data_IF_397188289759
#
_entry.id   IF_397188289759
#
_cell.length_a   1.000
_cell.length_b   1.000
_cell.length_c   1.000
_cell.angle_alpha   90.00
_cell.angle_beta   90.00
_cell.angle_gamma   90.00
#
_symmetry.space_group_name_H-M   'P 1'
#
loop_
_entity.id
_entity.type
_entity.pdbx_description
1 polymer ?
#
# COMPACT_ATOMS: atom_id res chain seq x y z
N UNK A 1 -28.95 29.55 43.83
CA UNK A 1 -30.46 30.06 43.18
C UNK A 1 -29.31 30.49 42.46
N UNK A 2 -29.74 30.00 40.72
CA UNK A 2 -29.09 30.22 39.72
C UNK A 2 -29.01 32.46 39.65
N UNK A 3 -27.64 32.66 39.52
CA UNK A 3 -27.01 33.73 39.14
C UNK A 3 -27.76 34.04 37.64
N UNK A 4 -28.08 35.20 36.93
CA UNK A 4 -28.15 35.48 35.45
C UNK A 4 -27.14 35.39 34.88
N UNK A 5 -26.27 35.16 35.27
CA UNK A 5 -24.55 34.91 34.58
C UNK A 5 -25.09 33.71 34.14
N UNK A 6 -24.96 32.27 35.12
CA UNK A 6 -25.00 31.26 35.11
C UNK A 6 -26.43 30.76 34.07
N UNK A 7 -27.67 31.66 33.85
CA UNK A 7 -28.62 31.24 32.84
C UNK A 7 -28.56 31.85 32.12
N UNK A 8 -27.51 32.72 31.28
CA UNK A 8 -27.23 33.16 30.23
C UNK A 8 -25.98 31.54 29.33
N UNK A 9 -25.49 31.44 30.27
CA UNK A 9 -24.81 30.13 29.91
C UNK A 9 -25.82 28.96 29.74
N UNK A 10 -26.92 28.88 30.66
CA UNK A 10 -27.74 27.98 30.36
C UNK A 10 -28.89 27.72 28.89
N UNK A 11 -29.11 28.97 28.21
CA UNK A 11 -30.14 29.48 27.62
C UNK A 11 -30.08 28.52 25.91
N UNK A 12 -29.01 28.12 25.71
CA UNK A 12 -28.76 27.67 24.36
C UNK A 12 -29.16 25.61 24.65
N UNK A 13 -29.06 25.09 25.32
CA UNK A 13 -29.12 24.19 25.98
C UNK A 13 -30.86 23.86 25.80
N UNK A 14 -31.59 24.66 26.88
CA UNK A 14 -32.61 24.94 27.04
C UNK A 14 -33.48 25.21 26.09
N UNK A 15 -33.19 26.56 25.03
CA UNK A 15 -33.95 26.38 23.84
C UNK A 15 -33.51 24.96 22.98
N UNK A 16 -32.65 24.38 22.64
CA UNK A 16 -32.48 23.35 21.76
C UNK A 16 -33.08 21.69 22.67
N UNK A 17 -33.85 22.04 23.77
CA UNK A 17 -34.45 20.59 24.74
C UNK A 17 -33.34 19.85 24.95
N UNK A 18 -32.02 20.06 25.05
CA UNK A 18 -30.96 19.56 25.83
C UNK A 18 -30.43 19.39 27.46
N UNK A 19 -31.10 20.57 27.75
CA UNK A 19 -30.46 20.54 29.35
C UNK A 19 -31.38 19.28 29.73
N UNK A 20 -30.63 19.10 31.01
CA UNK A 20 -31.14 17.87 32.51
C UNK A 20 -32.59 18.77 33.00
N UNK A 21 -33.54 17.95 33.33
CA UNK A 21 -35.04 18.26 33.88
C UNK A 21 -34.95 19.14 34.90
N UNK A 22 -33.45 19.05 35.67
CA UNK A 22 -33.41 19.60 36.94
C UNK A 22 -32.89 20.83 37.03
N UNK A 23 -31.84 21.26 36.02
CA UNK A 23 -31.08 22.61 35.84
C UNK A 23 -32.51 23.40 35.15
N UNK A 24 -33.35 22.63 33.80
CA UNK A 24 -34.52 23.27 33.58
C UNK A 24 -35.26 24.15 34.23
N UNK A 25 -35.75 23.00 35.20
CA UNK A 25 -36.67 23.47 36.63
C UNK A 25 -36.13 24.81 37.33
N UNK A 26 -34.50 24.62 37.39
CA UNK A 26 -34.06 25.73 38.52
C UNK A 26 -33.49 26.89 37.86
N UNK A 27 -33.57 26.90 35.92
CA UNK A 27 -33.83 27.82 35.45
C UNK A 27 -35.08 28.40 35.01
N UNK A 28 -36.36 27.92 34.87
CA UNK A 28 -37.67 27.90 35.41
C UNK A 28 -38.41 28.93 36.59
N UNK A 29 -37.09 29.08 37.91
CA UNK A 29 -37.38 28.97 38.73
C UNK A 29 -37.14 30.68 38.88
N UNK A 30 -35.91 30.65 38.30
CA UNK A 30 -35.29 32.09 38.33
C UNK A 30 -35.74 32.80 37.14
N UNK A 31 -36.58 32.57 36.13
CA UNK A 31 -37.64 33.01 34.86
C UNK A 31 -38.27 33.76 35.56
N UNK A 32 -39.25 32.92 36.63
CA UNK A 32 -40.37 33.39 37.28
C UNK A 32 -39.81 34.87 38.10
N UNK A 33 -38.33 34.93 38.74
CA UNK A 33 -38.45 36.19 39.35
C UNK A 33 -37.58 37.17 38.45
N UNK A 34 -36.88 37.22 37.69
CA UNK A 34 -35.95 38.15 36.62
C UNK A 34 -36.56 38.24 34.96
N UNK A 35 -37.69 39.34 35.00
CA UNK A 35 -38.01 39.74 34.06
C UNK A 35 -37.06 40.06 33.03
N UNK A 36 -35.90 40.58 32.93
CA UNK A 36 -35.14 40.56 32.06
C UNK A 36 -34.59 39.19 31.45
N UNK A 37 -33.77 38.31 32.17
CA UNK A 37 -33.70 36.79 31.84
C UNK A 37 -35.07 36.18 30.80
N UNK A 38 -36.57 36.72 31.65
CA UNK A 38 -37.46 35.93 30.59
C UNK A 38 -37.40 36.49 29.02
N UNK A 39 -37.33 37.82 29.16
CA UNK A 39 -37.33 38.54 27.71
C UNK A 39 -36.29 37.94 26.70
N UNK A 40 -34.85 37.80 27.74
CA UNK A 40 -33.77 37.46 26.60
C UNK A 40 -34.05 36.20 26.30
N UNK A 41 -34.54 34.73 27.12
CA UNK A 41 -34.41 33.71 26.66
C UNK A 41 -36.00 33.60 25.87
N UNK A 42 -36.79 34.53 26.43
CA UNK A 42 -38.34 34.36 25.12
C UNK A 42 -38.02 34.76 23.84
N UNK A 43 -37.39 35.96 23.26
CA UNK A 43 -36.65 36.03 22.42
C UNK A 43 -35.46 35.14 21.90
N UNK A 44 -34.90 34.17 22.10
CA UNK A 44 -34.02 33.09 21.58
C UNK A 44 -34.60 32.28 21.48
N UNK A 45 -35.71 32.05 21.97
CA UNK A 45 -37.00 30.35 21.73
C UNK A 45 -37.81 31.18 20.56
N UNK A 46 -38.09 32.45 20.15
CA UNK A 46 -38.74 32.78 18.95
C UNK A 46 -37.68 32.62 17.80
N UNK A 47 -36.39 33.06 18.02
CA UNK A 47 -35.36 32.72 17.08
C UNK A 47 -35.55 31.28 16.48
N UNK A 48 -35.45 30.50 17.81
CA UNK A 48 -35.08 28.91 17.30
C UNK A 48 -36.67 28.19 17.21
N UNK A 49 -37.57 28.73 17.27
CA UNK A 49 -38.86 28.68 16.60
C UNK A 49 -38.95 29.20 15.23
N UNK A 50 -37.91 30.04 14.71
CA UNK A 50 -38.25 30.37 13.11
C UNK A 50 -37.31 29.60 12.56
N UNK A 51 -36.22 29.07 12.83
CA UNK A 51 -35.35 28.20 12.55
C UNK A 51 -35.89 26.57 12.50
N UNK A 52 -36.83 26.26 12.90
CA UNK A 52 -37.34 24.94 13.21
C UNK A 52 -38.67 25.06 12.21
N UNK A 53 -39.50 26.31 11.76
CA UNK A 53 -40.07 26.63 10.81
C UNK A 53 -39.93 26.85 9.12
N UNK A 54 -38.78 26.57 9.34
CA UNK A 54 -37.60 27.23 8.26
C UNK A 54 -37.66 25.51 7.37
N UNK A 55 -38.26 26.08 5.89
CA UNK A 55 -38.69 24.83 4.99
C UNK A 55 -37.49 23.81 4.76
N UNK A 56 -37.49 22.56 5.42
CA UNK A 56 -36.32 21.62 5.27
C UNK A 56 -36.33 20.98 3.85
N UNK A 57 -35.20 21.39 3.30
CA UNK A 57 -34.88 21.16 1.74
C UNK A 57 -34.93 19.28 2.13
N UNK A 58 -35.73 18.68 1.79
CA UNK A 58 -35.46 17.42 1.73
C UNK A 58 -34.43 16.65 0.86
N UNK A 59 -33.88 15.89 1.02
CA UNK A 59 -32.59 15.84 0.30
C UNK A 59 -32.99 14.85 -0.98
N UNK A 60 -32.06 14.95 -2.27
CA UNK A 60 -32.81 14.28 -3.06
C UNK A 60 -33.25 12.35 -3.17
N UNK A 61 -33.98 12.44 -3.95
CA UNK A 61 -34.56 10.68 -3.94
C UNK A 61 -33.04 9.66 -3.74
N UNK A 62 -32.03 10.17 -5.11
CA UNK A 62 -30.59 9.71 -5.29
C UNK A 62 -30.01 9.83 -3.97
N UNK A 63 -29.55 10.89 -3.36
CA UNK A 63 -28.58 11.04 -2.05
C UNK A 63 -29.46 10.11 -1.34
N UNK A 64 -31.32 9.80 -0.70
CA UNK A 64 -31.60 8.72 -0.18
C UNK A 64 -31.08 7.32 -0.26
N UNK A 65 -31.58 7.35 -1.69
CA UNK A 65 -30.89 5.94 -1.90
C UNK A 65 -29.67 5.20 -1.65
N UNK A 66 -28.46 6.23 -2.26
CA UNK A 66 -27.35 6.11 -2.26
C UNK A 66 -26.51 5.66 -0.57
N UNK A 67 -27.43 6.53 0.09
CA UNK A 67 -27.04 6.61 1.75
C UNK A 67 -27.34 5.33 2.02
N UNK A 68 -28.78 4.45 2.05
CA UNK A 68 -29.50 3.42 2.39
C UNK A 68 -28.53 2.16 1.44
N UNK A 69 -28.31 2.54 0.70
CA UNK A 69 -27.67 1.55 -0.28
C UNK A 69 -25.95 1.33 0.24
N UNK A 70 -25.60 2.22 0.80
CA UNK A 70 -24.41 2.09 1.64
C UNK A 70 -24.40 1.17 3.02
N UNK A 71 -25.71 1.99 3.84
CA UNK A 71 -25.71 1.60 4.93
C UNK A 71 -26.10 0.27 5.13
N UNK A 72 -26.88 -0.22 4.23
CA UNK A 72 -27.31 -1.62 4.10
C UNK A 72 -25.78 -2.53 3.70
N UNK A 73 -25.26 -2.22 3.26
CA UNK A 73 -23.70 -2.90 2.36
C UNK A 73 -23.07 -2.78 3.17
N UNK A 74 -22.92 -1.76 4.75
CA UNK A 74 -22.16 -2.14 5.54
C UNK A 74 -22.26 -2.95 6.66
N UNK A 75 -24.12 -3.06 6.83
CA UNK A 75 -24.36 -4.26 8.02
C UNK A 75 -24.75 -5.59 6.94
N UNK A 76 -24.50 -5.79 6.04
CA UNK A 76 -24.55 -6.76 5.36
C UNK A 76 -23.23 -7.27 5.05
N UNK A 77 -22.56 -6.77 4.77
CA UNK A 77 -21.06 -6.78 5.26
C UNK A 77 -20.87 -7.47 6.61
N UNK A 78 -19.87 -8.74 6.37
CA UNK A 78 -19.80 -9.38 7.68
C UNK A 78 -18.69 -8.91 8.67
N UNK A 79 -19.73 -7.92 9.23
CA UNK A 79 -18.89 -7.10 10.77
C UNK A 79 -18.42 -8.15 11.81
N UNK A 80 -17.45 -8.74 11.50
CA UNK A 80 -16.47 -9.70 12.57
C UNK A 80 -16.26 -11.17 12.78
N UNK A 81 -15.97 -11.20 11.28
CA UNK A 81 -14.90 -12.37 11.65
C UNK A 81 -13.46 -12.10 11.97
N UNK A 82 -13.41 -12.63 12.75
CA UNK A 82 -11.63 -13.12 13.01
C UNK A 82 -10.91 -13.86 11.59
N UNK A 83 -9.60 -13.27 11.55
CA UNK A 83 -9.33 -13.97 10.07
C UNK A 83 -8.96 -15.04 9.79
N UNK A 84 -10.25 -15.47 9.11
CA UNK A 84 -10.70 -17.00 8.66
C UNK A 84 -9.46 -17.17 7.69
N UNK A 85 -8.27 -18.35 7.52
CA UNK A 85 -7.63 -18.70 6.94
C UNK A 85 -8.89 -18.94 5.67
N UNK A 86 -9.24 -17.69 4.63
CA UNK A 86 -9.96 -17.51 3.44
C UNK A 86 -8.93 -18.47 2.45
N UNK A 87 -9.01 -19.85 2.59
CA UNK A 87 -8.87 -21.24 1.34
C UNK A 87 -9.02 -20.59 0.40
N UNK A 88 -8.12 -20.28 -0.56
CA UNK A 88 -8.09 -19.90 -2.12
C UNK A 88 -8.65 -20.74 -2.47
N UNK A 89 -10.08 -20.65 -3.23
CA UNK A 89 -11.19 -21.58 -4.42
C UNK A 89 -10.01 -22.46 -5.27
N UNK A 90 -10.38 -24.03 -5.27
CA UNK A 90 -9.59 -24.86 -5.81
C UNK A 90 -9.24 -23.91 -7.11
N UNK A 91 -10.22 -23.63 -7.65
CA UNK A 91 -9.88 -23.55 -9.51
C UNK A 91 -8.78 -22.24 -8.92
N UNK A 92 -8.70 -21.38 -7.98
CA UNK A 92 -7.89 -19.89 -8.52
C UNK A 92 -6.54 -20.80 -8.09
N UNK A 93 -6.53 -21.32 -6.90
CA UNK A 93 -5.15 -22.21 -6.54
C UNK A 93 -4.37 -22.91 -7.81
N UNK A 94 -5.24 -23.90 -8.80
CA UNK A 94 -4.79 -24.08 -9.92
C UNK A 94 -4.15 -23.18 -10.91
N UNK A 95 -4.44 -22.20 -11.14
CA UNK A 95 -4.19 -21.13 -11.92
C UNK A 95 -2.91 -20.42 -11.36
N UNK A 96 -2.93 -20.65 -9.96
CA UNK A 96 -1.56 -19.50 -9.19
C UNK A 96 -0.68 -20.76 -9.55
N UNK A 97 -0.47 -21.98 -9.33
CA UNK A 97 -0.12 -22.86 -9.51
C UNK A 97 0.25 -23.05 -11.16
N UNK A 98 -0.36 -22.97 -11.79
CA UNK A 98 -0.18 -22.76 -13.59
C UNK A 98 0.84 -21.65 -13.49
N UNK A 99 0.28 -20.42 -13.61
CA UNK A 99 1.00 -19.06 -14.04
C UNK A 99 2.27 -19.67 -13.08
N UNK A 100 2.58 -19.63 -11.87
CA UNK A 100 3.53 -20.29 -11.28
C UNK A 100 5.17 -20.76 -11.53
N UNK A 101 4.42 -21.72 -12.25
CA UNK A 101 5.09 -22.98 -12.75
C UNK A 101 6.10 -22.16 -13.85
N UNK A 102 4.61 -22.29 -15.03
CA UNK A 102 4.91 -21.12 -16.24
C UNK A 102 5.95 -19.55 -15.86
N UNK A 103 6.32 -18.78 -15.04
CA UNK A 103 6.73 -17.89 -14.48
C UNK A 103 8.57 -18.49 -14.51
N UNK A 104 7.92 -19.38 -13.43
CA UNK A 104 9.75 -19.60 -13.11
C UNK A 104 9.99 -20.48 -14.15
N UNK A 105 9.81 -21.44 -15.24
CA UNK A 105 9.95 -21.93 -16.50
C UNK A 105 10.97 -20.75 -17.43
N UNK A 106 10.11 -19.52 -17.38
CA UNK A 106 10.31 -18.77 -17.99
C UNK A 106 11.41 -17.95 -17.79
N UNK A 107 11.27 -17.78 -16.33
CA UNK A 107 12.77 -17.15 -16.03
C UNK A 107 13.87 -17.64 -15.80
N UNK A 108 13.83 -19.48 -15.73
CA UNK A 108 14.95 -20.09 -15.85
C UNK A 108 15.35 -20.21 -17.62
N UNK A 109 14.60 -20.01 -18.34
CA UNK A 109 15.02 -19.99 -19.82
C UNK A 109 15.33 -18.55 -20.18
N UNK A 110 15.52 -18.22 -19.65
CA UNK A 110 15.87 -16.12 -19.26
C UNK A 110 17.32 -16.41 -19.35
N UNK A 111 17.45 -16.94 -18.01
CA UNK A 111 18.80 -17.38 -17.02
C UNK A 111 19.64 -18.31 -17.78
N UNK A 112 19.38 -19.07 -18.64
CA UNK A 112 19.94 -20.66 -19.07
C UNK A 112 20.75 -19.29 -20.12
N UNK A 113 20.21 -18.58 -20.64
CA UNK A 113 21.46 -17.57 -21.94
C UNK A 113 22.24 -16.52 -21.12
N UNK A 114 22.30 -16.08 -19.74
CA UNK A 114 22.88 -15.39 -18.71
C UNK A 114 23.88 -16.05 -18.28
N UNK A 115 23.42 -16.71 -17.71
CA UNK A 115 24.22 -17.14 -16.12
C UNK A 115 24.68 -18.91 -16.53
N UNK A 116 25.93 -19.35 -16.16
CA UNK A 116 26.68 -20.27 -16.18
C UNK A 116 26.20 -20.91 -15.15
N UNK A 117 25.50 -22.87 -15.38
CA UNK A 117 25.46 -23.53 -14.52
C UNK A 117 26.46 -24.43 -14.22
N UNK A 118 27.64 -24.29 -14.74
CA UNK A 118 28.54 -25.84 -14.79
C UNK A 118 29.31 -25.36 -13.16
N UNK A 119 28.92 -24.64 -12.03
CA UNK A 119 28.78 -24.51 -11.06
C UNK A 119 28.46 -25.26 -10.03
N UNK A 120 27.31 -25.72 -10.13
CA UNK A 120 26.15 -26.24 -9.56
C UNK A 120 25.64 -27.37 -9.28
N UNK A 121 25.95 -28.25 -8.64
CA UNK A 121 25.46 -29.66 -8.17
C UNK A 121 23.66 -29.80 -9.07
N UNK A 122 23.18 -30.35 -9.19
CA UNK A 122 22.13 -31.18 -9.61
C UNK A 122 21.06 -30.73 -8.31
N UNK A 123 21.07 -31.16 -7.10
CA UNK A 123 20.04 -30.94 -6.22
C UNK A 123 20.09 -29.38 -5.67
N UNK A 124 20.84 -28.18 -6.44
CA UNK A 124 21.26 -26.93 -5.29
C UNK A 124 20.24 -26.74 -7.04
N UNK A 125 20.54 -26.75 -8.18
CA UNK A 125 19.35 -26.23 -9.23
C UNK A 125 18.10 -26.68 -8.76
N UNK A 126 17.75 -28.04 -8.59
CA UNK A 126 16.46 -28.32 -8.01
C UNK A 126 16.03 -27.97 -7.27
N UNK A 127 16.50 -27.61 -5.95
CA UNK A 127 16.14 -26.80 -4.37
C UNK A 127 15.94 -25.43 -5.52
N UNK A 128 16.50 -25.03 -5.74
CA UNK A 128 16.62 -23.07 -6.03
C UNK A 128 15.51 -23.43 -7.32
N UNK A 129 14.75 -23.69 -8.37
CA UNK A 129 13.87 -24.03 -9.25
C UNK A 129 12.64 -24.47 -8.55
N UNK A 130 12.53 -25.14 -7.53
CA UNK A 130 11.55 -25.78 -6.57
C UNK A 130 10.72 -24.44 -5.83
N UNK A 131 11.91 -23.58 -5.25
CA UNK A 131 11.91 -22.13 -4.30
C UNK A 131 11.28 -21.49 -5.00
N UNK A 132 11.87 -20.94 -6.27
CA UNK A 132 11.29 -20.15 -7.01
C UNK A 132 9.82 -20.45 -7.63
N UNK A 133 9.61 -21.83 -7.80
CA UNK A 133 7.97 -22.33 -8.15
C UNK A 133 7.29 -21.65 -7.04
N UNK A 134 7.63 -22.36 -5.93
CA UNK A 134 7.13 -22.03 -4.64
C UNK A 134 6.96 -20.32 -4.13
N UNK A 135 7.95 -19.84 -4.53
CA UNK A 135 7.54 -17.98 -4.37
C UNK A 135 6.47 -16.94 -5.69
N UNK A 136 6.98 -17.67 -6.80
CA UNK A 136 5.70 -17.28 -7.86
C UNK A 136 4.49 -17.81 -7.68
N UNK A 137 4.36 -19.06 -7.47
CA UNK A 137 3.24 -19.43 -6.78
C UNK A 137 2.61 -18.97 -5.74
N UNK A 138 3.09 -18.05 -4.68
CA UNK A 138 2.60 -17.18 -3.72
C UNK A 138 2.23 -16.52 -4.03
N UNK A 139 3.20 -15.73 -5.20
CA UNK A 139 2.99 -14.59 -5.63
C UNK A 139 1.57 -14.13 -6.80
N UNK A 140 1.27 -15.26 -7.37
CA UNK A 140 0.01 -15.57 -8.19
C UNK A 140 -1.54 -15.42 -7.25
N UNK A 141 -1.11 -16.29 -5.85
CA UNK A 141 -1.98 -16.35 -5.01
C UNK A 141 -2.53 -15.25 -4.24
N UNK A 142 -1.32 -14.58 -4.60
CA UNK A 142 -1.69 -12.91 -3.84
C UNK A 142 -2.66 -12.40 -4.45
N UNK A 143 -1.90 -12.53 -6.02
CA UNK A 143 -2.99 -11.78 -7.22
C UNK A 143 -4.47 -12.30 -7.22
N UNK A 144 -4.38 -13.65 -7.30
CA UNK A 144 -6.03 -14.38 -7.45
C UNK A 144 -6.88 -14.01 -6.19
N UNK A 145 -5.99 -14.02 -4.99
CA UNK A 145 -7.12 -13.77 -3.72
C UNK A 145 -7.58 -12.54 -3.50
N UNK A 146 -6.85 -11.48 -3.65
CA UNK A 146 -7.41 -9.47 -4.24
C UNK A 146 -8.80 -9.40 -4.63
N UNK A 147 -8.89 -10.37 -5.48
CA UNK A 147 -10.55 -10.10 -6.43
C UNK A 147 -11.95 -10.35 -5.62
N UNK A 148 -12.11 -10.53 -4.35
CA UNK A 148 -13.01 -10.64 -3.46
C UNK A 148 -12.98 -9.71 -2.42
N UNK A 149 -11.49 -8.85 -2.42
CA UNK A 149 -11.32 -8.08 -0.93
C UNK A 149 -11.97 -6.89 -1.45
N UNK A 150 -13.05 -6.13 -1.72
CA UNK A 150 -13.29 -4.57 -1.97
C UNK A 150 -13.59 -3.83 -0.42
N UNK A 151 -12.53 -3.52 0.01
CA UNK A 151 -12.23 -2.92 1.43
C UNK A 151 -11.08 -3.14 2.56
N UNK A 152 -10.58 -3.95 2.10
CA UNK A 152 -9.30 -4.34 2.61
C UNK A 152 -8.43 -2.81 2.22
N UNK A 153 -7.84 -2.84 3.96
CA UNK A 153 -6.74 -1.29 3.75
C UNK A 153 -5.11 -1.57 2.96
N UNK A 154 -5.30 -2.96 2.38
CA UNK A 154 -4.23 -3.13 1.96
C UNK A 154 -4.31 -4.09 0.41
N UNK A 155 -4.05 -3.27 -0.82
CA UNK A 155 -4.93 -4.05 -2.41
C UNK A 155 -3.34 -4.99 -2.54
N UNK A 156 -3.85 -6.28 -2.27
CA UNK A 156 -2.71 -7.16 -2.87
C UNK A 156 -2.43 -7.84 -4.08
N UNK A 157 -3.47 -7.30 -4.59
CA UNK A 157 -3.41 -7.57 -6.24
C UNK A 157 -2.46 -6.47 -6.91
N UNK A 158 -2.29 -4.76 -6.64
CA UNK A 158 -1.42 -4.11 -6.86
C UNK A 158 -0.04 -4.82 -6.33
N UNK A 159 0.11 -5.07 -5.29
CA UNK A 159 1.57 -5.61 -4.73
C UNK A 159 2.14 -7.05 -5.63
N UNK A 160 0.95 -7.64 -6.00
CA UNK A 160 1.39 -9.08 -6.96
C UNK A 160 1.92 -8.92 -7.90
N UNK A 161 0.97 -7.53 -8.43
CA UNK A 161 1.72 -7.34 -10.21
C UNK A 161 2.72 -6.21 -9.92
N UNK A 162 2.79 -5.32 -9.14
CA UNK A 162 3.78 -5.06 -8.77
C UNK A 162 5.27 -5.49 -8.93
N UNK A 163 5.47 -6.30 -8.27
CA UNK A 163 6.15 -7.36 -7.78
C UNK A 163 7.09 -7.93 -9.24
N UNK A 164 5.75 -9.05 -9.86
CA UNK A 164 5.75 -9.62 -10.74
C UNK A 164 6.12 -8.63 -12.36
N UNK A 165 6.09 -8.20 -12.06
CA UNK A 165 5.80 -6.91 -13.31
C UNK A 165 7.48 -6.69 -13.38
N UNK A 166 8.01 -6.05 -11.79
CA UNK A 166 9.34 -5.98 -11.64
C UNK A 166 10.05 -6.96 -11.92
N UNK A 167 9.76 -7.93 -11.67
CA UNK A 167 10.88 -9.42 -11.97
C UNK A 167 11.04 -9.74 -12.84
N UNK A 168 9.54 -9.55 -13.98
CA UNK A 168 9.81 -10.03 -15.21
C UNK A 168 11.01 -8.93 -15.99
N UNK A 169 10.74 -7.61 -15.62
CA UNK A 169 11.32 -6.15 -16.16
C UNK A 169 12.91 -6.49 -15.53
N UNK A 170 13.31 -7.02 -14.77
CA UNK A 170 14.88 -7.39 -14.16
C UNK A 170 15.58 -8.33 -14.57
N UNK A 171 14.93 -9.48 -15.03
CA UNK A 171 15.40 -10.80 -15.41
C UNK A 171 15.55 -10.16 -17.09
N UNK A 172 14.56 -9.88 -17.63
CA UNK A 172 14.75 -8.99 -19.47
C UNK A 172 16.09 -8.46 -19.28
N UNK A 173 16.41 -7.38 -18.32
CA UNK A 173 17.42 -6.28 -18.51
C UNK A 173 18.71 -7.04 -18.35
N UNK A 174 18.58 -8.09 -16.99
CA UNK A 174 20.06 -9.01 -16.72
C UNK A 174 20.19 -9.29 -17.96
N UNK A 175 19.19 -9.99 -18.93
CA UNK A 175 19.82 -11.04 -20.07
C UNK A 175 20.38 -9.68 -21.40
N UNK A 176 19.53 -8.95 -21.00
CA UNK A 176 20.22 -7.62 -22.52
C UNK A 176 21.43 -6.63 -22.04
N UNK A 177 21.22 -6.79 -20.59
CA UNK A 177 22.87 -6.06 -19.66
C UNK A 177 23.43 -7.16 -18.77
N UNK A 178 24.17 -7.62 -19.89
CA UNK A 178 25.01 -8.43 -18.72
C UNK A 178 25.92 -8.02 -17.80
N UNK A 179 26.08 -7.86 -16.27
CA UNK A 179 26.40 -7.42 -15.39
C UNK A 179 28.03 -7.10 -15.63
N UNK A 180 28.64 -8.23 -16.09
CA UNK A 180 30.00 -8.18 -16.37
C UNK A 180 30.40 -7.07 -17.62
N UNK A 181 29.66 -6.93 -18.57
CA UNK A 181 29.94 -5.81 -19.39
C UNK A 181 29.45 -4.42 -18.96
N UNK A 182 28.40 -4.37 -18.34
CA UNK A 182 28.80 -3.57 -17.45
C UNK A 182 29.36 -2.65 -16.72
N UNK A 183 29.60 -4.02 -15.95
CA UNK A 183 30.84 -3.53 -15.04
C UNK A 183 32.41 -2.89 -15.65
N UNK A 184 32.58 -3.97 -16.62
CA UNK A 184 33.69 -3.51 -17.69
C UNK A 184 33.78 -2.25 -18.62
N UNK A 185 32.69 -1.99 -18.90
CA UNK A 185 32.01 -0.69 -19.44
C UNK A 185 32.33 0.21 -18.28
N UNK A 186 32.01 0.23 -17.07
CA UNK A 186 32.20 1.23 -15.93
C UNK A 186 33.44 1.72 -15.53
N UNK A 187 34.46 0.50 -15.52
CA UNK A 187 36.05 0.04 -15.44
C UNK A 187 36.45 1.57 -16.42
N UNK A 188 35.91 1.20 -17.83
CA UNK A 188 37.14 2.00 -19.00
C UNK A 188 36.41 3.46 -18.98
N UNK A 189 35.03 3.65 -18.62
CA UNK A 189 34.59 4.94 -18.44
C UNK A 189 35.09 5.98 -17.48
N UNK A 190 35.79 7.04 -17.52
CA UNK A 190 35.74 7.90 -16.59
C UNK A 190 35.02 8.34 -15.16
N UNK A 191 33.77 8.29 -15.43
CA UNK A 191 32.73 7.94 -14.47
C UNK A 191 32.72 7.12 -13.36
N UNK A 192 32.70 5.91 -14.23
CA UNK A 192 33.02 4.40 -13.43
C UNK A 192 33.88 3.69 -12.94
N UNK A 193 35.15 4.56 -13.21
CA UNK A 193 36.35 4.33 -13.13
C UNK A 193 36.73 4.90 -11.56
N UNK A 194 36.08 6.57 -11.57
CA UNK A 194 35.90 7.16 -10.55
C UNK A 194 35.34 6.30 -9.20
N UNK A 195 33.95 6.18 -9.47
CA UNK A 195 33.24 5.16 -8.73
C UNK A 195 34.04 3.99 -8.16
N UNK A 196 34.40 3.19 -8.74
CA UNK A 196 35.20 1.94 -8.29
C UNK A 196 36.72 2.37 -7.64
N UNK A 197 37.25 3.63 -7.69
CA UNK A 197 38.34 4.03 -6.83
C UNK A 197 38.16 4.64 -5.64
N UNK A 198 36.83 5.65 -5.73
CA UNK A 198 36.40 6.10 -4.21
C UNK A 198 35.80 4.79 -3.76
N UNK A 199 34.80 3.94 -3.77
CA UNK A 199 34.08 3.13 -3.11
C UNK A 199 34.59 1.65 -3.17
N UNK A 200 35.68 1.38 -3.64
CA UNK A 200 36.46 0.18 -3.66
C UNK A 200 35.53 -0.64 -5.10
N UNK A 201 35.65 -1.91 -4.87
CA UNK A 201 34.75 -3.10 -5.79
C UNK A 201 33.84 -3.58 -5.24
N UNK A 202 33.81 -3.75 -4.24
CA UNK A 202 32.67 -4.14 -3.47
C UNK A 202 31.42 -3.21 -3.56
N UNK A 203 31.91 -1.60 -2.43
CA UNK A 203 30.95 -0.88 -2.84
C UNK A 203 30.38 -0.02 -3.97
N UNK A 204 31.18 -0.42 -5.20
CA UNK A 204 30.49 -0.35 -6.59
C UNK A 204 29.18 -1.55 -6.70
N UNK A 205 29.25 -2.66 -6.57
CA UNK A 205 28.67 -3.72 -6.57
C UNK A 205 27.29 -3.47 -6.01
N UNK A 206 27.66 -2.90 -4.89
CA UNK A 206 26.34 -2.04 -3.72
C UNK A 206 25.93 -1.26 -4.45
N UNK A 207 26.28 -0.09 -5.09
CA UNK A 207 25.28 0.91 -5.91
C UNK A 207 24.74 0.43 -7.43
N UNK A 208 25.64 -1.06 -7.76
CA UNK A 208 24.83 -1.30 -8.82
C UNK A 208 23.64 -2.62 -8.28
N UNK A 209 23.56 -3.01 -7.68
CA UNK A 209 22.82 -3.66 -7.19
C UNK A 209 21.66 -2.84 -6.50
N UNK A 210 21.55 -1.72 -5.56
CA UNK A 210 20.25 -0.92 -5.89
C UNK A 210 19.83 -0.24 -6.60
N UNK A 211 20.80 0.35 -7.56
CA UNK A 211 20.38 0.67 -8.85
C UNK A 211 19.23 -0.08 -9.93
N UNK A 212 19.79 -1.43 -9.65
CA UNK A 212 19.12 -2.39 -10.26
C UNK A 212 17.90 -2.42 -9.81
N UNK A 213 17.50 -2.44 -8.77
CA UNK A 213 16.65 -3.21 -7.84
C UNK A 213 15.75 -1.65 -7.65
N UNK A 214 16.40 -0.43 -7.41
CA UNK A 214 15.10 0.63 -7.54
C UNK A 214 14.50 0.97 -8.83
N UNK A 215 15.32 1.18 -9.85
CA UNK A 215 15.01 2.00 -11.19
C UNK A 215 13.71 1.14 -11.68
N UNK A 216 13.26 -0.05 -11.54
CA UNK A 216 12.03 -1.22 -12.50
C UNK A 216 11.09 -0.90 -11.46
N UNK A 217 11.47 -0.83 -9.76
CA UNK A 217 10.66 -1.14 -9.10
C UNK A 217 10.19 0.05 -8.99
N UNK A 218 10.70 1.45 -8.56
CA UNK A 218 10.25 2.95 -8.93
C UNK A 218 9.23 2.71 -9.88
N UNK A 219 9.89 2.45 -11.02
CA UNK A 219 8.78 3.21 -12.50
C UNK A 219 8.02 1.88 -12.28
N UNK A 220 7.53 0.68 -11.99
CA UNK A 220 6.28 -0.11 -11.95
C UNK A 220 5.41 -0.03 -11.13
N UNK A 221 6.36 0.24 -9.59
CA UNK A 221 5.28 1.04 -8.68
C UNK A 221 4.41 1.93 -8.41
N UNK A 222 5.33 3.49 -9.56
CA UNK A 222 4.51 4.35 -9.86
C UNK A 222 3.27 4.47 -10.99
N UNK A 223 3.46 3.16 -11.61
CA UNK A 223 2.25 2.93 -12.77
C UNK A 223 1.14 2.49 -12.21
N UNK A 224 1.54 1.18 -11.60
CA UNK A 224 0.58 0.27 -10.90
C UNK A 224 -0.14 1.54 -9.44
N UNK A 225 0.51 2.38 -8.78
CA UNK A 225 -0.09 3.25 -7.71
C UNK A 225 -1.27 3.98 -8.36
N UNK A 226 -1.54 4.09 -8.95
CA UNK A 226 -3.07 4.73 -9.82
C UNK A 226 -4.39 3.88 -8.87
N UNK A 227 -3.73 2.46 -8.71
CA UNK A 227 -5.13 1.61 -7.54
C UNK A 227 -4.95 1.63 -6.41
N UNK A 228 -4.03 2.54 -5.69
CA UNK A 228 -3.28 2.52 -4.28
C UNK A 228 -3.76 3.83 -3.76
N UNK A 229 -4.83 4.68 -2.99
CA UNK A 229 -5.23 5.63 -2.75
C UNK A 229 -4.30 5.44 -1.03
N UNK A 230 -5.09 4.60 -0.16
CA UNK A 230 -4.70 4.65 1.19
C UNK A 230 -3.32 3.44 1.84
N UNK A 231 -2.39 4.08 2.49
CA UNK A 231 -1.36 3.73 3.06
C UNK A 231 -0.32 3.26 1.79
N UNK A 232 0.26 4.21 0.78
CA UNK A 232 0.65 3.83 0.00
C UNK A 232 2.41 3.43 0.37
N UNK A 233 3.46 3.81 1.25
CA UNK A 233 4.30 3.59 2.16
C UNK A 233 4.07 1.96 2.11
N UNK A 234 3.40 1.38 3.06
CA UNK A 234 3.19 -0.14 3.06
C UNK A 234 2.89 -1.15 2.02
N UNK A 235 2.26 -0.63 1.16
CA UNK A 235 2.04 -1.00 -0.18
C UNK A 235 3.28 -1.15 -0.71
N UNK A 236 4.08 -0.41 -0.66
CA UNK A 236 5.71 -0.22 -1.19
C UNK A 236 6.76 -1.32 -0.46
N UNK A 237 6.28 -1.13 1.10
CA UNK A 237 7.26 -2.16 1.77
C UNK A 237 6.64 -3.45 1.19
N UNK A 238 5.81 -3.90 1.18
CA UNK A 238 5.30 -5.04 1.15
C UNK A 238 5.61 -5.46 -0.90
N UNK A 239 5.61 -4.86 -1.17
CA UNK A 239 6.25 -5.18 -2.70
C UNK A 239 7.75 -4.81 -3.18
N UNK A 240 8.22 -4.37 -2.38
CA UNK A 240 9.60 -4.76 -1.90
C UNK A 240 10.23 -6.00 -1.29
N UNK A 241 9.80 -6.53 -0.61
CA UNK A 241 9.56 -7.30 0.01
C UNK A 241 9.44 -8.78 -1.11
N UNK A 242 8.09 -8.54 -1.91
CA UNK A 242 7.39 -9.61 -2.50
C UNK A 242 8.98 -9.51 -3.88
N UNK A 243 9.22 -8.59 -4.45
CA UNK A 243 10.26 -8.28 -5.40
C UNK A 243 11.58 -8.82 -5.27
N UNK A 244 11.86 -9.08 -3.48
CA UNK A 244 13.35 -9.01 -3.18
C UNK A 244 13.40 -10.46 -3.09
N UNK A 245 12.41 -11.49 -2.68
CA UNK A 245 12.15 -12.60 -2.15
C UNK A 245 12.40 -13.22 -3.80
N UNK A 246 11.28 -12.66 -4.67
CA UNK A 246 11.00 -13.38 -6.00
C UNK A 246 12.22 -13.40 -7.24
N UNK A 247 13.60 -12.12 -6.51
CA UNK A 247 14.77 -12.45 -7.42
C UNK A 247 16.10 -12.90 -6.55
N UNK A 248 15.78 -13.22 -5.41
CA UNK A 248 16.41 -13.67 -4.62
C UNK A 248 17.30 -14.98 -5.23
N UNK A 249 16.48 -16.43 -5.48
CA UNK A 249 17.33 -17.38 -6.43
C UNK A 249 18.03 -17.01 -7.86
N UNK A 250 17.46 -15.85 -8.59
CA UNK A 250 18.45 -15.48 -9.59
C UNK A 250 19.31 -14.78 -9.37
N UNK A 251 19.52 -13.78 -8.37
CA UNK A 251 20.54 -13.49 -7.95
C UNK A 251 21.48 -14.79 -7.30
N UNK A 252 20.91 -15.53 -6.42
CA UNK A 252 22.45 -16.52 -6.18
C UNK A 252 23.06 -16.67 -7.55
N UNK A 253 22.39 -17.70 -8.09
CA UNK A 253 22.35 -18.32 -9.88
C UNK A 253 23.45 -18.02 -10.84
N UNK A 254 22.91 -16.19 -10.47
CA UNK A 254 24.04 -15.13 -11.29
C UNK A 254 25.49 -15.00 -10.28
N UNK A 255 25.59 -14.95 -9.43
CA UNK A 255 26.41 -14.37 -8.79
C UNK A 255 27.49 -15.59 -8.06
N UNK A 256 26.92 -17.11 -8.75
CA UNK A 256 27.75 -18.23 -8.09
C UNK A 256 29.13 -17.98 -8.74
N UNK A 257 29.09 -17.02 -9.63
CA UNK A 257 30.44 -16.85 -9.97
C UNK A 257 31.58 -15.86 -9.44
N UNK A 258 31.07 -15.01 -8.70
CA UNK A 258 31.73 -14.19 -7.84
C UNK A 258 31.86 -14.42 -6.69
N UNK A 259 33.26 -13.47 -6.04
CA UNK A 259 33.28 -13.64 -4.81
C UNK A 259 32.52 -13.45 -3.59
N UNK A 260 32.26 -13.90 -2.36
CA UNK A 260 31.42 -13.64 -1.39
C UNK A 260 30.94 -12.22 -1.24
N UNK A 261 32.11 -11.20 -1.08
CA UNK A 261 32.00 -9.89 -0.37
C UNK A 261 31.43 -9.22 -1.50
N UNK A 262 31.41 -9.56 -3.13
CA UNK A 262 30.79 -8.92 -3.87
C UNK A 262 29.90 -9.46 -4.00
N UNK A 263 29.08 -11.13 -4.26
CA UNK A 263 27.81 -11.38 -4.39
C UNK A 263 26.87 -10.55 -2.80
N UNK A 264 27.53 -10.55 -1.54
CA UNK A 264 26.92 -9.67 -0.60
C UNK A 264 26.56 -8.70 -0.58
N UNK A 265 27.19 -7.61 -1.37
CA UNK A 265 27.44 -6.51 -1.56
C UNK A 265 26.16 -5.90 -2.58
N UNK A 266 26.45 -7.35 -3.69
CA UNK A 266 25.61 -7.07 -4.66
C UNK A 266 23.78 -7.24 -3.86
N UNK A 267 23.65 -8.15 -3.37
CA UNK A 267 22.24 -8.36 -2.28
C UNK A 267 21.80 -7.49 -1.51
N UNK A 268 22.81 -7.25 -0.91
CA UNK A 268 22.40 -5.59 0.24
C UNK A 268 22.41 -4.35 -0.77
N UNK A 269 22.77 -4.58 -2.01
CA UNK A 269 22.46 -3.06 -2.71
C UNK A 269 21.18 -3.59 -2.99
N UNK A 270 21.18 -4.50 -4.03
CA UNK A 270 18.85 -5.03 -4.49
C UNK A 270 18.16 -4.71 -3.09
N UNK A 271 18.32 -4.87 -1.93
CA UNK A 271 17.54 -5.07 -0.80
C UNK A 271 17.49 -3.73 -0.66
N UNK A 272 18.30 -2.62 0.14
CA UNK A 272 18.45 -1.22 -0.23
C UNK A 272 17.59 -0.71 -1.67
N UNK A 273 17.59 -0.74 -2.73
CA UNK A 273 17.00 -0.15 -3.88
C UNK A 273 15.80 -0.66 -3.88
N UNK A 274 15.44 -1.90 -3.46
CA UNK A 274 13.77 -2.38 -2.97
C UNK A 274 13.06 -1.84 -2.40
N UNK A 275 13.33 -1.75 -1.12
CA UNK A 275 13.11 -0.81 -0.15
C UNK A 275 13.25 0.38 -0.08
N UNK A 276 13.45 1.00 -1.29
CA UNK A 276 13.58 2.91 -1.48
C UNK A 276 12.82 2.84 -2.69
N UNK A 277 12.89 2.22 -3.64
CA UNK A 277 12.27 2.57 -5.24
C UNK A 277 10.69 2.28 -5.10
N UNK A 278 10.43 0.95 -4.12
CA UNK A 278 9.05 0.66 -4.37
C UNK A 278 7.94 1.63 -3.49
N UNK A 279 8.44 2.18 -2.10
CA UNK A 279 7.62 3.03 -1.18
C UNK A 279 7.40 4.17 -2.14
N UNK A 280 8.81 4.63 -2.54
CA UNK A 280 9.03 5.97 -3.15
C UNK A 280 8.15 5.86 -4.64
N UNK A 281 7.90 5.53 -5.29
CA UNK A 281 7.10 4.98 -6.57
C UNK A 281 5.57 5.23 -6.04
N UNK A 282 5.06 4.24 -5.02
CA UNK A 282 3.42 4.25 -4.19
C UNK A 282 3.34 5.79 -3.67
N UNK A 283 4.62 6.23 -3.38
CA UNK A 283 4.08 7.34 -2.39
C UNK A 283 3.67 8.84 -3.29
N UNK A 284 4.80 8.85 -4.55
CA UNK A 284 5.03 9.75 -5.38
C UNK A 284 3.71 10.09 -6.16
N UNK A 285 3.26 8.49 -6.36
CA UNK A 285 1.64 8.28 -7.94
C UNK A 285 0.60 9.07 -6.55
N UNK A 286 0.86 8.73 -5.42
CA UNK A 286 -0.53 8.65 -4.30
C UNK A 286 -1.15 10.24 -3.97
N UNK A 287 0.76 10.83 -3.64
CA UNK A 287 0.60 12.06 -3.79
C UNK A 287 0.11 13.01 -5.61
N UNK A 288 0.64 12.43 -6.24
CA UNK A 288 0.30 13.02 -7.77
C UNK A 288 -0.95 13.40 -8.17
N UNK A 289 -1.96 12.51 -7.44
CA UNK A 289 -3.88 11.85 -7.64
C UNK A 289 -3.80 13.08 -6.39
N UNK A 290 -3.94 13.50 -5.31
CA UNK A 290 -4.24 14.29 -4.54
C UNK A 290 -4.50 15.78 -5.00
N UNK A 291 -3.44 16.00 -6.47
CA UNK A 291 -3.55 17.71 -6.45
C UNK A 291 -4.65 17.49 -7.39
N UNK A 292 -4.56 16.31 -8.55
CA UNK A 292 -5.78 16.44 -9.25
C UNK A 292 -7.27 16.46 -8.77
N UNK A 293 -7.77 16.17 -7.94
CA UNK A 293 -8.94 16.38 -7.20
C UNK A 293 -8.96 17.50 -6.70
#
# INVERSE_FOLDING_TARGET
>A
MLTCHEVQELVPEYVSGRLAPSEAQALKLHLQGCQRCAVEVEGLAQVWNFLDQWPEEAPSERAVTAIRQAVLADLTAPQGSTPATVVLPGRKLMWAVADGLLFTLGSVVVMAGAASFEGFSAPVLLGSGALWSALYILAFALYFRSEGQNGATVNLRAIALAGLFTVGFSLIAARTLSVGQLVRYCQISPWGAALFRCVGQEGAYLVFGALYALVPLFVVSFACGERVQRRPIAHGLLCAGLFFLLTLPAIYLQCGAFSLGVGLSWIAGAFLGSFAGAPLGFWLRARGQSWMT
#
